data_IF_313554969583
#
_entry.id   IF_313554969583
#
_cell.length_a   1.000
_cell.length_b   1.000
_cell.length_c   1.000
_cell.angle_alpha   90.00
_cell.angle_beta   90.00
_cell.angle_gamma   90.00
#
_symmetry.space_group_name_H-M   'P 1'
#
loop_
_entity.id
_entity.type
_entity.pdbx_description
1 polymer ?
#
# COMPACT_ATOMS: atom_id res chain seq x y z
N UNK A 1 26.60 -10.93 55.08
CA UNK A 1 26.83 -9.95 54.64
C UNK A 1 26.23 -10.29 53.15
N UNK A 2 24.87 -9.71 52.83
CA UNK A 2 24.13 -9.37 51.71
C UNK A 2 23.07 -10.53 51.33
N UNK A 3 21.70 -10.65 51.43
CA UNK A 3 20.67 -11.17 50.74
C UNK A 3 20.66 -10.25 49.42
N UNK A 4 20.62 -11.12 48.40
CA UNK A 4 20.24 -10.86 47.19
C UNK A 4 18.89 -10.34 46.87
N UNK A 5 17.39 -9.71 46.98
CA UNK A 5 16.67 -9.61 46.72
C UNK A 5 17.04 -9.38 45.07
N UNK A 6 16.15 -10.63 44.57
CA UNK A 6 15.87 -10.24 43.11
C UNK A 6 14.22 -9.35 43.33
N UNK A 7 14.05 -8.51 43.08
CA UNK A 7 13.00 -7.65 43.07
C UNK A 7 12.44 -7.97 41.34
N UNK A 8 11.91 -8.74 40.96
CA UNK A 8 11.08 -9.25 39.64
C UNK A 8 9.71 -8.07 40.07
N UNK A 9 10.04 -6.93 39.46
CA UNK A 9 8.71 -5.68 39.67
C UNK A 9 7.79 -5.77 38.73
N UNK A 10 6.97 -6.44 38.77
CA UNK A 10 6.10 -6.62 37.35
C UNK A 10 5.79 -5.01 36.87
N UNK A 11 6.32 -4.63 35.38
CA UNK A 11 5.23 -4.00 34.60
C UNK A 11 4.99 -4.58 34.09
N UNK A 12 3.17 -5.21 34.59
CA UNK A 12 1.66 -5.29 33.68
C UNK A 12 0.80 -4.36 34.03
N UNK A 13 1.15 -3.64 33.69
CA UNK A 13 -0.15 -2.62 33.43
C UNK A 13 0.10 -1.77 32.12
N UNK A 14 -0.63 -2.19 31.33
CA UNK A 14 -0.66 -1.26 30.15
C UNK A 14 -1.75 -1.52 28.87
N UNK A 15 -1.67 -3.00 28.74
CA UNK A 15 -2.57 -3.21 27.32
C UNK A 15 -3.93 -2.91 27.61
N UNK A 16 -4.57 -3.17 28.64
CA UNK A 16 -6.10 -3.33 28.79
C UNK A 16 -6.04 -1.20 29.02
N UNK A 17 -5.66 -0.74 29.97
CA UNK A 17 -5.80 0.79 29.97
C UNK A 17 -5.27 1.67 28.43
N UNK A 18 -4.77 0.93 27.41
CA UNK A 18 -4.67 1.44 26.17
C UNK A 18 -5.44 1.08 25.37
N UNK A 19 -5.79 0.30 25.36
CA UNK A 19 -7.37 -0.18 24.94
C UNK A 19 -8.68 0.39 24.76
N UNK A 20 -8.86 0.87 26.51
CA UNK A 20 -9.79 1.84 26.91
C UNK A 20 -10.02 3.24 26.38
N UNK A 21 -9.10 3.92 25.77
CA UNK A 21 -8.81 4.48 24.99
C UNK A 21 -9.32 4.48 23.42
N UNK A 22 -9.23 3.14 22.93
CA UNK A 22 -10.09 3.62 21.75
C UNK A 22 -12.19 3.49 21.90
N UNK A 23 -12.54 3.22 23.36
CA UNK A 23 -13.79 3.53 23.56
C UNK A 23 -14.20 4.79 23.07
N UNK A 24 -15.26 4.95 22.17
CA UNK A 24 -16.14 5.86 21.33
C UNK A 24 -16.14 6.12 20.06
N UNK A 25 -16.38 6.70 19.66
CA UNK A 25 -16.98 6.58 18.21
C UNK A 25 -15.55 7.47 17.01
N UNK A 26 -15.46 6.62 16.20
CA UNK A 26 -14.75 7.21 14.92
C UNK A 26 -15.07 7.06 13.88
N UNK A 27 -14.65 7.99 12.96
CA UNK A 27 -14.89 8.95 11.84
C UNK A 27 -13.93 8.56 10.72
N UNK A 28 -14.29 7.88 9.53
CA UNK A 28 -13.44 8.09 8.23
C UNK A 28 -14.42 9.28 7.61
N UNK A 29 -13.42 10.55 7.08
CA UNK A 29 -14.08 11.15 6.31
C UNK A 29 -13.46 10.80 4.71
N UNK A 30 -14.26 11.55 3.50
CA UNK A 30 -13.94 11.64 2.41
C UNK A 30 -14.28 12.60 1.26
N UNK A 31 -13.65 13.97 1.04
CA UNK A 31 -14.57 15.06 0.75
C UNK A 31 -15.02 15.58 1.05
N UNK A 32 -14.80 15.44 2.28
CA UNK A 32 -15.90 16.32 3.72
C UNK A 32 -16.97 15.50 4.23
N UNK A 33 -16.86 14.34 3.53
CA UNK A 33 -18.18 13.83 4.11
C UNK A 33 -18.39 12.71 5.19
N UNK A 34 -18.74 12.28 5.91
CA UNK A 34 -18.78 10.91 6.39
C UNK A 34 -18.52 9.67 6.21
N UNK A 35 -17.65 8.90 5.96
CA UNK A 35 -17.93 7.34 4.62
C UNK A 35 -17.84 6.36 5.81
N UNK A 36 -17.30 5.83 6.54
CA UNK A 36 -16.84 5.03 7.39
C UNK A 36 -17.19 5.63 8.90
N UNK A 37 -18.26 4.61 9.95
CA UNK A 37 -18.14 5.14 11.23
C UNK A 37 -18.05 4.12 12.09
N UNK A 38 -17.26 3.73 13.44
CA UNK A 38 -17.23 2.92 14.08
C UNK A 38 -17.38 3.65 15.56
N UNK A 39 -18.07 2.52 16.33
CA UNK A 39 -18.27 2.86 17.86
C UNK A 39 -17.86 1.93 18.42
N UNK A 40 -17.21 1.99 19.43
CA UNK A 40 -16.39 0.84 20.11
C UNK A 40 -16.52 1.13 21.77
N UNK A 41 -16.99 0.08 22.16
CA UNK A 41 -16.89 0.01 23.60
C UNK A 41 -16.53 -1.28 24.26
N UNK A 42 -15.78 -1.06 25.39
CA UNK A 42 -15.84 -2.67 26.03
C UNK A 42 -16.77 -2.72 27.17
N UNK A 43 -16.28 -3.84 27.26
CA UNK A 43 -17.85 -4.73 27.56
C UNK A 43 -16.67 -5.81 28.93
N UNK A 44 -17.76 -6.41 29.92
CA UNK A 44 -16.91 -7.60 30.63
C UNK A 44 -16.83 -8.54 30.01
N UNK A 45 -17.33 -9.10 28.94
CA UNK A 45 -17.13 -10.17 27.84
C UNK A 45 -15.95 -10.16 27.06
N UNK A 46 -15.71 -8.68 27.02
CA UNK A 46 -14.27 -8.26 25.51
C UNK A 46 -14.52 -7.05 24.69
N UNK A 47 -14.97 -6.56 23.67
CA UNK A 47 -15.48 -5.64 23.05
C UNK A 47 -16.87 -5.81 21.98
N UNK A 48 -17.64 -4.87 22.13
CA UNK A 48 -18.26 -4.54 20.87
C UNK A 48 -17.96 -3.38 20.03
N UNK A 49 -18.56 -3.27 19.43
CA UNK A 49 -18.66 -1.86 18.46
C UNK A 49 -20.13 -1.96 17.39
N UNK A 50 -20.38 -1.17 16.40
CA UNK A 50 -20.84 -1.05 15.75
C UNK A 50 -20.07 -0.44 14.40
N UNK A 51 -20.65 -0.68 13.16
CA UNK A 51 -19.78 -0.37 11.91
C UNK A 51 -20.33 0.45 10.50
N UNK A 52 -21.09 1.58 10.70
CA UNK A 52 -22.04 2.70 9.77
C UNK A 52 -21.04 2.87 8.78
N UNK A 53 -21.57 2.25 7.17
CA UNK A 53 -20.84 2.22 5.91
C UNK A 53 -21.92 2.54 4.89
N UNK A 54 -22.00 3.01 3.72
CA UNK A 54 -22.67 3.10 2.76
C UNK A 54 -22.95 1.64 2.40
N UNK A 55 -23.89 0.74 1.72
CA UNK A 55 -24.35 -0.08 1.38
C UNK A 55 -23.00 -0.81 0.21
N UNK A 56 -22.61 0.12 -1.04
CA UNK A 56 -21.80 -0.24 -2.12
C UNK A 56 -21.17 0.60 -2.10
N UNK A 57 -19.47 0.87 -2.41
CA UNK A 57 -18.30 1.26 -2.62
C UNK A 57 -17.35 0.85 -2.78
N UNK A 58 -16.54 1.58 -3.58
CA UNK A 58 -15.04 0.77 -4.03
C UNK A 58 -14.02 1.71 -2.88
N UNK A 59 -12.93 0.84 -2.54
CA UNK A 59 -11.93 1.77 -2.20
C UNK A 59 -10.71 1.61 -2.56
N UNK A 60 -9.33 1.97 -2.60
CA UNK A 60 -7.84 1.45 -3.46
C UNK A 60 -7.62 2.61 -2.02
N UNK A 61 -7.94 2.28 -0.83
CA UNK A 61 -6.71 3.41 0.35
C UNK A 61 -6.40 4.81 0.05
N UNK A 62 -6.88 5.40 -1.34
CA UNK A 62 -6.59 7.06 -0.94
C UNK A 62 -8.02 8.09 -1.26
N UNK A 63 -9.42 6.84 -1.97
CA UNK A 63 -10.15 7.43 -1.96
C UNK A 63 -11.49 6.28 -1.97
N UNK A 64 -12.53 7.29 -1.91
CA UNK A 64 -13.90 6.22 -2.33
C UNK A 64 -14.81 6.32 -3.29
N UNK A 65 -14.78 5.71 -4.38
CA UNK A 65 -15.40 5.55 -5.60
C UNK A 65 -17.12 4.63 -5.70
N UNK A 66 -18.12 5.15 -6.73
CA UNK A 66 -19.22 3.92 -6.63
C UNK A 66 -19.82 4.07 -5.55
N UNK A 67 -19.87 4.86 -4.74
CA UNK A 67 -20.66 4.58 -3.29
C UNK A 67 -21.99 5.22 -3.87
N UNK A 68 -22.74 3.56 -3.78
CA UNK A 68 -24.31 4.01 -3.73
C UNK A 68 -24.81 3.26 -2.28
N UNK A 69 -26.49 3.56 -2.50
CA UNK A 69 -27.40 2.66 -1.27
C UNK A 69 -27.17 3.64 0.04
N UNK A 70 -27.69 3.33 1.26
CA UNK A 70 -28.09 4.00 2.13
C UNK A 70 -27.06 3.35 3.01
N UNK A 71 -26.75 3.87 4.35
CA UNK A 71 -25.97 3.92 5.34
C UNK A 71 -26.84 2.39 5.47
N UNK A 72 -25.57 1.11 6.00
CA UNK A 72 -26.09 0.20 6.46
C UNK A 72 -25.00 0.30 8.33
N UNK A 73 -25.63 -0.60 8.73
CA UNK A 73 -24.87 -0.79 10.37
C UNK A 73 -24.71 -2.60 10.14
N UNK A 74 -23.60 -2.90 10.69
CA UNK A 74 -23.19 -3.98 11.59
C UNK A 74 -22.55 -4.19 12.60
N UNK A 75 -23.33 -5.02 13.39
CA UNK A 75 -22.91 -5.16 15.07
C UNK A 75 -21.46 -5.91 14.66
N UNK A 76 -20.60 -5.78 15.64
CA UNK A 76 -19.41 -6.02 15.97
C UNK A 76 -19.14 -6.62 17.49
N UNK A 77 -18.09 -7.56 17.55
CA UNK A 77 -17.86 -8.30 18.73
C UNK A 77 -16.57 -8.81 18.82
N UNK A 78 -15.85 -8.54 19.99
CA UNK A 78 -14.30 -9.32 19.73
C UNK A 78 -12.88 -8.89 20.92
N UNK A 79 -11.97 -8.91 21.10
CA UNK A 79 -11.48 -8.58 22.15
C UNK A 79 -10.04 -7.80 21.93
N UNK A 80 -9.56 -7.35 22.83
CA UNK A 80 -8.29 -6.66 23.28
C UNK A 80 -7.37 -7.21 22.82
N UNK A 81 -6.38 -7.15 22.15
CA UNK A 81 -5.60 -8.34 21.81
C UNK A 81 -3.85 -7.43 22.77
N UNK A 82 -3.11 -8.44 22.93
CA UNK A 82 -2.20 -8.11 23.92
C UNK A 82 -1.19 -6.65 23.63
N UNK A 83 -0.52 -6.07 22.25
CA UNK A 83 -0.61 -5.15 22.04
C UNK A 83 -1.14 -4.10 22.14
N UNK A 84 -2.24 -3.99 22.69
CA UNK A 84 -3.57 -3.00 23.22
C UNK A 84 -4.42 -2.92 21.69
N UNK A 85 -4.42 -3.32 20.75
CA UNK A 85 -5.22 -2.94 19.52
C UNK A 85 -6.19 -3.65 20.16
N UNK A 86 -7.63 -3.47 19.70
CA UNK A 86 -8.80 -3.95 19.80
C UNK A 86 -9.27 -4.92 18.55
N UNK A 87 -9.71 -6.47 18.28
CA UNK A 87 -10.02 -7.18 16.82
C UNK A 87 -11.35 -7.46 17.31
N UNK A 88 -12.55 -6.84 16.33
CA UNK A 88 -13.54 -7.12 16.33
C UNK A 88 -14.25 -8.16 14.87
N UNK A 89 -14.99 -8.92 14.87
CA UNK A 89 -15.62 -9.08 13.68
C UNK A 89 -16.68 -8.62 13.71
N UNK A 90 -17.34 -8.39 12.37
CA UNK A 90 -18.48 -7.53 12.42
C UNK A 90 -19.41 -8.62 11.11
N UNK A 91 -20.64 -8.50 11.76
CA UNK A 91 -21.21 -9.44 10.49
C UNK A 91 -21.66 -8.43 9.27
N UNK A 92 -21.41 -9.45 8.45
CA UNK A 92 -21.80 -8.95 6.89
C UNK A 92 -23.65 -9.16 6.56
N UNK A 93 -24.25 -8.47 6.87
CA UNK A 93 -25.64 -8.53 6.70
C UNK A 93 -26.17 -9.26 4.65
N UNK A 94 -25.30 -9.49 4.23
CA UNK A 94 -25.48 -10.54 3.03
C UNK A 94 -25.19 -11.97 3.27
N UNK A 95 -26.06 -13.06 2.91
CA UNK A 95 -26.63 -14.35 2.98
C UNK A 95 -25.03 -14.63 2.24
N UNK A 96 -24.63 -15.80 3.63
CA UNK A 96 -23.41 -16.43 3.15
C UNK A 96 -22.02 -15.79 2.79
N UNK A 97 -21.70 -14.56 3.25
CA UNK A 97 -21.04 -13.59 3.82
C UNK A 97 -20.22 -13.99 4.78
N UNK A 98 -18.66 -13.95 4.37
CA UNK A 98 -17.52 -14.44 6.15
C UNK A 98 -17.82 -12.95 6.62
N UNK A 99 -18.08 -12.89 8.17
CA UNK A 99 -18.02 -11.78 8.53
C UNK A 99 -16.58 -11.28 8.04
N UNK A 100 -16.34 -9.69 8.45
CA UNK A 100 -15.61 -8.78 8.10
C UNK A 100 -14.49 -8.75 9.28
N UNK A 101 -13.55 -8.78 9.63
CA UNK A 101 -12.16 -8.99 10.45
C UNK A 101 -11.87 -7.14 10.83
N UNK A 102 -11.87 -6.98 11.31
CA UNK A 102 -11.23 -5.41 11.66
C UNK A 102 -10.56 -4.97 13.03
N UNK A 103 -9.13 -4.61 12.96
CA UNK A 103 -8.51 -4.64 13.83
C UNK A 103 -7.70 -2.95 14.06
N UNK A 104 -8.48 -2.04 15.31
CA UNK A 104 -8.41 -0.93 15.75
C UNK A 104 -6.73 -0.64 16.51
N UNK A 105 -6.06 0.02 15.93
CA UNK A 105 -5.15 1.22 16.77
C UNK A 105 -4.98 2.35 17.30
N UNK A 106 -4.69 2.84 18.06
CA UNK A 106 -4.80 3.57 18.90
C UNK A 106 -3.63 4.41 18.14
N UNK A 107 -3.53 5.88 17.63
CA UNK A 107 -2.45 6.67 17.49
C UNK A 107 -2.00 7.15 18.64
N UNK A 108 -3.19 8.28 18.56
CA UNK A 108 -3.26 9.26 20.13
C UNK A 108 -4.64 9.82 20.36
N UNK A 109 -4.91 10.41 21.02
CA UNK A 109 -6.80 10.47 21.48
C UNK A 109 -7.48 11.03 20.82
N UNK A 110 -7.54 11.80 19.51
CA UNK A 110 -7.62 12.07 18.64
C UNK A 110 -8.15 11.46 17.47
N UNK A 111 -7.02 10.19 17.53
CA UNK A 111 -6.53 9.46 16.16
C UNK A 111 -6.22 7.83 15.99
N UNK A 112 -6.98 7.10 14.90
CA UNK A 112 -6.88 5.49 15.25
C UNK A 112 -6.55 4.99 14.24
N UNK A 113 -6.08 4.19 14.02
CA UNK A 113 -5.93 3.16 13.19
C UNK A 113 -7.05 2.42 12.73
N UNK A 114 -7.52 1.76 11.54
CA UNK A 114 -8.06 0.52 11.43
C UNK A 114 -7.84 -0.24 10.75
N UNK A 115 -7.70 -1.39 10.23
CA UNK A 115 -7.08 -2.32 9.53
C UNK A 115 -8.52 -3.43 9.11
N UNK A 116 -8.40 -3.04 7.89
CA UNK A 116 -10.05 -3.46 7.21
C UNK A 116 -9.13 -5.37 6.98
N UNK A 117 -10.17 -6.20 6.68
CA UNK A 117 -9.61 -7.34 5.75
C UNK A 117 -9.20 -7.54 4.97
N UNK A 118 -7.74 -8.33 4.42
CA UNK A 118 -6.88 -7.84 3.23
C UNK A 118 -5.74 -6.89 3.80
N UNK A 119 -5.69 -6.50 4.57
CA UNK A 119 -5.22 -5.47 5.25
C UNK A 119 -4.58 -4.36 4.85
N UNK A 120 -5.51 -3.44 4.40
CA UNK A 120 -5.81 -2.34 4.24
C UNK A 120 -6.10 -1.48 5.43
N UNK A 121 -4.79 -0.61 5.45
CA UNK A 121 -5.25 0.41 6.73
C UNK A 121 -5.58 1.65 6.29
N UNK A 122 -6.83 2.32 7.36
CA UNK A 122 -7.09 3.52 6.98
C UNK A 122 -7.02 4.40 8.63
N UNK A 123 -7.05 5.43 7.96
CA UNK A 123 -6.91 6.38 9.57
C UNK A 123 -8.55 6.80 9.90
N UNK A 124 -8.89 7.19 10.91
CA UNK A 124 -10.47 7.49 11.82
C UNK A 124 -9.39 8.59 12.47
N UNK A 125 -10.67 9.52 12.38
CA UNK A 125 -10.61 10.90 13.49
C UNK A 125 -11.80 10.75 14.45
N UNK A 126 -11.55 10.69 15.99
CA UNK A 126 -12.20 10.77 16.64
C UNK A 126 -13.64 11.36 16.23
N UNK A 127 -14.69 10.68 16.88
CA UNK A 127 -16.28 11.93 16.57
C UNK A 127 -17.58 11.79 17.50
N UNK A 128 -18.30 12.87 17.14
CA UNK A 128 -18.99 13.22 18.38
C UNK A 128 -20.22 12.73 17.98
N UNK A 129 -20.61 12.09 16.02
CA UNK A 129 -21.38 11.53 15.67
C UNK A 129 -22.05 12.38 14.51
N UNK A 130 -23.52 12.06 14.08
CA UNK A 130 -24.00 13.34 12.85
C UNK A 130 -24.21 12.36 11.44
N UNK A 131 -24.55 13.26 10.51
CA UNK A 131 -25.15 12.00 9.47
C UNK A 131 -24.31 11.32 8.90
N UNK A 132 -24.40 10.24 8.01
CA UNK A 132 -23.77 9.86 7.18
C UNK A 132 -24.67 10.25 5.69
N UNK A 133 -22.64 10.55 4.62
CA UNK A 133 -23.61 10.89 3.50
C UNK A 133 -24.00 12.35 3.80
N UNK A 134 -24.42 12.74 2.71
CA UNK A 134 -25.42 12.34 0.82
C UNK A 134 -24.31 12.02 0.53
N UNK A 135 -24.16 10.72 -0.58
CA UNK A 135 -23.34 10.38 -1.07
C UNK A 135 -23.44 10.52 -3.05
N UNK A 136 -22.94 10.74 -3.94
CA UNK A 136 -22.67 10.51 -5.31
C UNK A 136 -22.06 9.64 -5.70
N UNK A 137 -23.08 8.57 -6.68
CA UNK A 137 -22.07 7.44 -7.14
C UNK A 137 -21.27 8.30 -8.14
N UNK A 138 -21.61 9.01 -9.11
CA UNK A 138 -21.16 9.74 -9.44
C UNK A 138 -19.73 10.65 -9.31
N UNK A 139 -19.27 10.89 -8.26
CA UNK A 139 -18.04 11.59 -7.70
C UNK A 139 -17.20 10.28 -6.56
N UNK A 140 -15.96 10.85 -6.95
CA UNK A 140 -14.95 10.59 -6.54
C UNK A 140 -14.25 10.80 -5.18
N UNK A 141 -14.21 10.63 -3.88
CA UNK A 141 -14.14 11.31 -2.33
C UNK A 141 -12.85 10.66 -1.84
N UNK A 142 -11.56 11.77 -2.02
CA UNK A 142 -10.17 11.78 -1.45
C UNK A 142 -10.50 11.05 -0.43
N UNK A 143 -9.83 10.48 0.58
CA UNK A 143 -9.94 10.32 1.70
C UNK A 143 -9.12 11.90 2.64
N UNK A 144 -10.18 12.21 3.83
CA UNK A 144 -9.56 13.57 4.18
C UNK A 144 -7.96 13.56 4.97
N UNK A 145 -6.88 14.18 4.89
CA UNK A 145 -6.01 14.26 5.76
C UNK A 145 -6.60 14.86 6.87
N UNK A 146 -5.92 13.93 8.34
CA UNK A 146 -6.23 13.60 9.80
C UNK A 146 -5.45 14.43 10.16
N UNK A 147 -4.18 14.80 9.74
CA UNK A 147 -3.20 15.05 10.47
C UNK A 147 -2.36 16.25 9.78
N UNK A 148 -1.89 17.94 10.30
CA UNK A 148 -1.39 18.58 9.63
C UNK A 148 -0.03 18.31 9.77
N UNK A 149 0.81 18.94 8.60
CA UNK A 149 2.15 18.67 8.59
C UNK A 149 2.47 18.89 9.78
N UNK A 150 4.08 17.70 9.59
CA UNK A 150 4.92 17.42 11.16
C UNK A 150 5.51 19.07 11.23
N UNK A 151 5.91 19.66 11.83
CA UNK A 151 6.52 20.91 12.77
C UNK A 151 8.13 20.61 12.35
N UNK A 152 8.44 19.59 13.05
CA UNK A 152 10.07 18.77 12.73
C UNK A 152 10.47 18.53 11.14
N UNK A 153 9.90 17.65 10.42
CA UNK A 153 10.10 17.34 8.79
C UNK A 153 10.00 18.71 8.89
N UNK A 154 8.94 19.64 8.56
CA UNK A 154 9.69 21.07 7.70
C UNK A 154 10.55 21.53 8.59
N UNK A 155 10.83 21.54 9.37
CA UNK A 155 12.37 22.57 10.36
C UNK A 155 13.59 21.64 9.56
N UNK A 156 13.77 20.26 9.36
CA UNK A 156 14.51 19.33 8.47
C UNK A 156 14.83 19.80 7.15
N UNK A 157 13.97 19.89 6.78
CA UNK A 157 13.41 20.19 5.28
C UNK A 157 13.94 21.78 4.96
N UNK A 158 13.78 22.59 6.00
CA UNK A 158 14.27 24.31 5.49
C UNK A 158 15.91 23.99 6.10
N UNK A 159 16.29 23.37 6.63
CA UNK A 159 17.88 23.32 7.50
C UNK A 159 18.50 22.62 5.75
N UNK A 160 17.66 21.56 5.52
CA UNK A 160 18.41 20.70 4.24
C UNK A 160 18.49 21.28 3.55
N UNK A 161 17.77 22.51 2.91
CA UNK A 161 17.25 23.32 1.66
C UNK A 161 18.58 24.69 1.39
N UNK A 162 18.49 24.65 3.17
CA UNK A 162 19.58 26.46 3.48
C UNK A 162 20.83 25.97 3.49
N UNK A 163 21.19 24.66 3.83
CA UNK A 163 23.07 24.19 3.68
C UNK A 163 23.70 23.98 1.97
N UNK A 164 22.43 23.69 0.99
CA UNK A 164 22.96 23.54 0.11
C UNK A 164 22.92 24.51 -0.68
N UNK A 165 21.98 26.15 -0.91
CA UNK A 165 22.45 27.30 -1.08
C UNK A 165 23.86 27.90 -0.04
N UNK A 166 24.82 27.18 0.65
CA UNK A 166 25.86 27.70 1.29
C UNK A 166 26.74 26.70 1.60
N UNK A 167 26.92 25.16 0.83
CA UNK A 167 27.97 24.10 1.01
C UNK A 167 29.29 24.16 0.00
N UNK A 168 30.38 24.66 1.25
CA UNK A 168 31.55 24.48 0.43
C UNK A 168 32.38 23.39 1.32
N UNK A 169 32.17 22.69 2.07
CA UNK A 169 33.13 21.57 3.02
C UNK A 169 32.10 20.25 3.67
N UNK A 170 33.09 19.39 4.20
CA UNK A 170 32.41 18.27 5.11
C UNK A 170 31.59 18.13 6.21
N UNK A 171 31.31 19.58 6.64
CA UNK A 171 30.13 19.67 7.72
C UNK A 171 28.79 19.46 7.16
N UNK A 172 28.81 19.40 6.03
CA UNK A 172 27.08 20.12 5.77
C UNK A 172 26.79 18.08 5.05
N UNK A 173 27.98 17.11 5.18
CA UNK A 173 27.85 16.05 4.55
C UNK A 173 27.42 15.22 6.25
N UNK A 174 27.89 15.14 7.33
CA UNK A 174 27.41 14.88 7.99
C UNK A 174 26.19 15.43 8.99
N UNK A 175 25.65 16.49 8.62
CA UNK A 175 24.59 17.36 8.75
C UNK A 175 23.68 16.68 7.95
N UNK A 176 23.76 16.66 6.71
CA UNK A 176 22.53 15.49 6.13
C UNK A 176 22.32 14.39 6.43
N UNK A 177 23.54 13.17 6.82
CA UNK A 177 23.21 12.08 7.83
C UNK A 177 22.56 12.55 9.12
N UNK A 178 22.44 13.30 9.56
CA UNK A 178 21.77 13.42 10.92
C UNK A 178 20.16 13.92 10.87
N UNK A 179 19.84 14.42 9.46
CA UNK A 179 18.92 15.02 8.91
C UNK A 179 18.03 13.21 8.05
N UNK A 180 18.85 12.68 7.43
CA UNK A 180 17.96 11.63 7.26
C UNK A 180 17.60 10.28 8.00
N UNK A 181 18.65 10.16 9.50
CA UNK A 181 18.65 9.59 10.45
C UNK A 181 17.44 9.68 10.92
N UNK A 182 16.99 11.38 11.45
CA UNK A 182 15.70 12.07 12.13
C UNK A 182 14.29 11.99 11.53
N UNK A 183 14.64 12.03 9.97
CA UNK A 183 13.39 11.88 9.35
C UNK A 183 13.52 10.23 8.96
N UNK A 184 13.59 9.38 9.22
CA UNK A 184 13.30 7.88 9.44
C UNK A 184 13.15 7.71 10.39
N UNK A 185 13.63 8.26 11.93
CA UNK A 185 12.62 8.33 13.01
C UNK A 185 11.28 8.80 13.21
N UNK A 186 10.83 9.56 12.42
CA UNK A 186 10.15 10.54 12.00
C UNK A 186 8.94 9.53 11.23
N UNK A 187 9.31 8.75 10.25
CA UNK A 187 8.47 7.37 9.11
C UNK A 187 8.40 6.13 10.56
N UNK A 188 9.48 5.57 11.27
CA UNK A 188 8.73 4.78 12.39
C UNK A 188 8.39 5.05 13.08
N UNK A 189 8.14 5.93 13.62
CA UNK A 189 7.25 6.58 14.71
C UNK A 189 5.79 7.01 14.24
N UNK A 190 5.54 6.54 13.13
CA UNK A 190 4.55 7.26 11.88
C UNK A 190 3.72 8.50 12.35
N UNK A 191 4.89 9.66 12.35
CA UNK A 191 4.46 11.27 12.68
C UNK A 191 4.09 11.66 11.25
N UNK A 192 4.18 11.08 10.23
CA UNK A 192 4.65 12.10 8.90
C UNK A 192 2.66 11.28 8.39
N UNK A 193 1.75 12.36 7.62
CA UNK A 193 0.65 12.09 7.32
C UNK A 193 0.49 12.81 6.00
N UNK A 194 0.64 14.46 5.98
CA UNK A 194 0.48 14.94 4.74
C UNK A 194 1.09 15.04 3.32
N UNK A 195 0.93 15.03 2.11
CA UNK A 195 1.80 15.10 1.37
C UNK A 195 2.61 16.01 1.21
N UNK A 196 2.83 17.25 1.78
CA UNK A 196 3.88 17.63 2.48
C UNK A 196 5.24 17.35 3.35
N UNK A 197 4.67 16.55 4.01
CA UNK A 197 5.25 15.58 5.13
C UNK A 197 6.81 14.54 4.10
N UNK A 198 5.65 14.14 3.01
CA UNK A 198 6.40 13.05 2.37
C UNK A 198 6.97 13.53 1.30
N UNK A 199 6.91 14.80 0.33
CA UNK A 199 7.61 15.73 -0.16
C UNK A 199 9.12 16.44 0.64
N UNK A 200 8.74 16.61 1.49
CA UNK A 200 10.28 17.08 2.49
C UNK A 200 10.96 15.80 3.10
N UNK A 201 10.29 15.07 3.34
CA UNK A 201 10.99 13.66 3.46
C UNK A 201 12.13 13.00 2.29
N UNK A 202 11.21 13.35 1.13
CA UNK A 202 11.92 12.52 -0.26
C UNK A 202 12.71 13.64 -0.57
N UNK A 203 12.88 14.78 -0.52
CA UNK A 203 13.53 16.11 -0.95
C UNK A 203 15.05 15.17 -0.28
N UNK A 204 14.54 15.33 1.26
CA UNK A 204 16.10 14.62 2.36
C UNK A 204 16.93 13.23 1.37
N UNK A 205 16.31 12.77 1.33
CA UNK A 205 16.35 11.46 0.99
C UNK A 205 17.05 10.90 -0.47
N UNK A 206 16.50 12.41 -1.36
CA UNK A 206 16.90 12.48 -2.31
C UNK A 206 18.78 12.93 -2.79
N UNK A 207 18.71 13.51 -1.30
CA UNK A 207 20.27 13.77 -0.65
C UNK A 207 21.35 12.59 -0.64
N UNK A 208 21.38 11.72 -0.69
CA UNK A 208 21.90 10.50 -0.17
C UNK A 208 22.44 10.16 -1.60
N UNK A 209 23.91 9.03 -0.85
CA UNK A 209 24.73 8.46 -1.51
C UNK A 209 24.59 7.40 -2.17
N UNK A 210 23.72 6.42 -1.32
CA UNK A 210 23.42 5.23 -1.35
C UNK A 210 22.21 4.84 -2.14
N UNK A 211 22.15 3.44 -2.91
CA UNK A 211 21.35 3.79 -4.18
C UNK A 211 20.06 3.09 -3.16
N UNK A 212 20.31 3.05 -1.79
CA UNK A 212 18.81 2.94 -1.08
C UNK A 212 18.16 4.36 -0.76
N UNK A 213 19.09 5.42 -0.81
CA UNK A 213 18.44 6.47 -0.48
C UNK A 213 17.54 7.10 -1.79
N UNK A 214 17.98 7.36 -2.70
CA UNK A 214 17.60 7.19 -4.01
C UNK A 214 16.01 6.70 -4.13
N UNK A 215 16.30 5.43 -3.66
CA UNK A 215 14.92 4.55 -3.81
C UNK A 215 13.99 4.36 -2.89
N UNK A 216 14.51 5.33 -1.91
CA UNK A 216 13.16 5.55 -0.45
C UNK A 216 12.95 7.25 -0.97
N UNK A 217 13.84 8.03 -1.49
CA UNK A 217 13.40 9.11 -2.12
C UNK A 217 12.13 8.78 -3.36
N UNK A 218 12.43 7.87 -4.14
CA UNK A 218 11.52 7.99 -5.31
C UNK A 218 10.17 7.59 -4.61
N UNK A 219 10.12 6.79 -3.40
CA UNK A 219 8.60 6.12 -3.14
C UNK A 219 7.98 6.95 -2.32
N UNK A 220 8.97 7.90 -1.62
CA UNK A 220 8.36 8.94 -0.62
C UNK A 220 7.88 10.00 -1.54
N UNK A 221 8.12 10.33 -2.58
CA UNK A 221 7.74 11.12 -3.80
C UNK A 221 6.51 10.80 -4.44
N UNK A 222 6.38 9.59 -4.69
CA UNK A 222 4.68 9.08 -5.28
C UNK A 222 4.00 9.09 -4.31
N UNK A 223 4.43 8.78 -2.86
CA UNK A 223 3.26 8.83 -1.53
C UNK A 223 3.31 10.36 -1.69
N UNK A 224 3.52 11.47 -1.60
CA UNK A 224 3.34 12.72 -1.69
C UNK A 224 2.42 13.08 -3.13
N UNK A 225 2.84 12.85 -4.47
CA UNK A 225 2.26 13.15 -5.36
C UNK A 225 0.42 12.03 -5.21
N UNK A 226 0.60 10.97 -4.69
CA UNK A 226 -0.74 10.42 -4.24
C UNK A 226 -1.46 11.34 -3.31
N UNK A 227 -0.91 11.73 -2.70
CA UNK A 227 -1.78 13.06 -1.14
C UNK A 227 -1.72 14.77 -2.13
N UNK A 228 -1.73 14.78 -2.92
CA UNK A 228 -1.91 15.87 -3.92
C UNK A 228 -0.93 16.70 -4.06
N UNK A 229 0.74 16.38 -4.12
CA UNK A 229 1.35 17.26 -4.27
C UNK A 229 2.38 17.10 -5.45
N UNK A 230 1.40 17.20 -6.73
CA UNK A 230 2.32 17.02 -7.68
C UNK A 230 3.70 17.70 -8.25
N UNK A 231 4.05 18.43 -7.46
CA UNK A 231 5.52 19.53 -7.34
C UNK A 231 6.90 18.38 -7.01
N UNK A 232 6.45 16.87 -6.14
CA UNK A 232 7.14 15.90 -5.93
C UNK A 232 7.10 14.63 -6.55
N UNK A 233 6.89 15.24 -8.56
CA UNK A 233 7.17 14.25 -9.54
C UNK A 233 8.85 14.65 -9.73
N UNK A 234 9.04 15.49 -10.08
CA UNK A 234 10.74 15.66 -10.31
C UNK A 234 11.50 14.66 -9.02
N UNK A 235 11.12 14.87 -8.02
CA UNK A 235 12.00 14.34 -7.04
C UNK A 235 11.90 12.82 -7.45
N UNK A 236 10.40 12.41 -7.43
CA UNK A 236 10.27 10.95 -7.61
C UNK A 236 10.98 10.29 -8.86
N UNK A 237 10.73 11.59 -10.34
CA UNK A 237 11.75 10.40 -11.48
C UNK A 237 13.16 10.63 -11.41
N UNK A 238 13.61 11.69 -10.35
CA UNK A 238 15.16 12.02 -10.56
C UNK A 238 15.92 10.78 -9.77
N UNK A 239 15.31 10.91 -8.61
CA UNK A 239 15.77 9.68 -7.64
C UNK A 239 15.42 8.41 -8.22
N UNK A 240 14.22 7.90 -9.23
CA UNK A 240 14.54 6.06 -10.01
C UNK A 240 15.30 6.43 -10.59
N UNK A 241 15.86 7.29 -11.65
CA UNK A 241 16.89 7.47 -12.35
C UNK A 241 18.28 7.07 -11.80
N UNK A 242 18.60 7.93 -10.69
CA UNK A 242 19.78 8.01 -10.27
C UNK A 242 20.03 6.48 -8.88
N UNK A 243 18.62 5.86 -8.59
CA UNK A 243 18.77 4.22 -8.10
C UNK A 243 19.34 3.30 -9.44
N UNK A 244 18.54 3.39 -10.22
CA UNK A 244 18.62 2.81 -11.66
C UNK A 244 20.12 2.70 -12.02
N UNK A 245 20.45 3.84 -12.03
CA UNK A 245 22.06 4.10 -12.70
C UNK A 245 23.02 3.26 -11.33
N UNK A 246 22.78 3.74 -10.04
CA UNK A 246 23.70 2.99 -9.04
C UNK A 246 23.74 1.76 -9.09
N UNK A 247 22.53 0.71 -9.52
CA UNK A 247 22.31 -0.46 -9.62
C UNK A 247 23.22 -1.07 -10.73
N UNK A 248 23.54 -0.43 -11.63
CA UNK A 248 24.55 -1.08 -13.08
C UNK A 248 23.55 -0.88 -13.81
N UNK A 249 22.18 -0.40 -13.89
CA UNK A 249 21.14 -0.01 -15.44
C UNK A 249 21.74 1.06 -16.19
N UNK A 250 22.82 0.33 -17.16
CA UNK A 250 23.49 1.28 -18.16
C UNK A 250 22.87 1.76 -19.28
N UNK A 251 21.29 1.26 -19.53
CA UNK A 251 20.46 1.57 -20.86
C UNK A 251 18.95 2.18 -20.14
N UNK A 252 19.03 3.11 -19.29
CA UNK A 252 17.52 3.17 -18.66
C UNK A 252 17.78 4.84 -19.58
N UNK A 253 16.62 5.15 -20.47
CA UNK A 253 16.63 5.98 -21.16
C UNK A 253 16.33 7.06 -19.90
N UNK A 254 17.22 8.61 -19.60
CA UNK A 254 17.42 9.40 -19.18
C UNK A 254 15.67 10.29 -19.25
N UNK A 255 14.57 9.68 -18.56
CA UNK A 255 13.56 10.09 -18.78
C UNK A 255 13.24 11.55 -18.30
N UNK A 256 14.27 12.06 -17.83
CA UNK A 256 14.68 13.43 -17.51
C UNK A 256 13.56 14.54 -18.66
N UNK A 257 14.02 14.12 -19.79
CA UNK A 257 13.44 14.77 -21.18
C UNK A 257 12.09 14.60 -21.49
N UNK A 258 11.75 13.77 -21.10
CA UNK A 258 10.04 13.97 -21.44
C UNK A 258 8.85 14.08 -20.54
N UNK A 259 9.42 13.99 -18.87
CA UNK A 259 8.37 14.35 -17.62
C UNK A 259 7.80 15.89 -17.52
N UNK A 260 8.87 16.55 -18.21
CA UNK A 260 8.87 18.39 -17.75
C UNK A 260 7.41 18.91 -18.80
N UNK A 261 6.91 17.37 -19.72
CA UNK A 261 5.45 17.95 -20.26
C UNK A 261 4.20 17.80 -19.31
N UNK A 262 4.43 16.77 -18.58
CA UNK A 262 3.32 16.35 -17.78
C UNK A 262 3.19 17.46 -16.69
N UNK A 263 3.94 18.09 -16.19
CA UNK A 263 3.64 18.66 -15.31
C UNK A 263 3.17 20.47 -15.45
N UNK A 264 3.11 20.86 -16.37
CA UNK A 264 2.61 21.86 -16.96
C UNK A 264 0.82 22.01 -17.27
N UNK A 265 0.47 22.26 -16.36
CA UNK A 265 -0.92 22.78 -15.69
C UNK A 265 -1.58 21.81 -15.18
N UNK A 266 -1.53 21.86 -13.81
CA UNK A 266 -1.82 20.89 -12.49
C UNK A 266 -3.13 21.59 -11.91
N UNK A 267 -3.70 22.37 -12.34
CA UNK A 267 -4.27 23.30 -12.33
C UNK A 267 -5.76 23.42 -12.87
N UNK A 268 -5.86 22.56 -13.84
CA UNK A 268 -7.56 22.60 -14.44
C UNK A 268 -7.93 20.95 -14.54
N UNK A 269 -9.35 20.61 -13.67
CA UNK A 269 -9.66 19.47 -14.04
C UNK A 269 -9.55 19.07 -15.48
N UNK A 270 -9.16 17.95 -15.93
CA UNK A 270 -9.47 17.04 -17.19
C UNK A 270 -9.28 15.64 -16.34
N UNK A 271 -10.27 15.08 -15.91
CA UNK A 271 -10.45 13.86 -16.36
C UNK A 271 -10.06 13.54 -17.59
N UNK A 272 -9.18 13.06 -17.76
CA UNK A 272 -8.49 12.58 -19.64
C UNK A 272 -10.06 11.74 -19.78
N UNK A 273 -10.60 11.75 -20.91
CA UNK A 273 -11.09 10.19 -21.21
C UNK A 273 -10.64 9.01 -21.11
N UNK A 274 -10.98 8.17 -20.28
CA UNK A 274 -9.94 7.08 -20.53
C UNK A 274 -10.02 6.28 -22.10
N UNK A 275 -9.00 5.79 -22.57
CA UNK A 275 -9.01 4.80 -24.16
C UNK A 275 -10.41 3.67 -23.69
N UNK A 276 -11.21 3.69 -24.42
CA UNK A 276 -12.40 2.10 -23.99
C UNK A 276 -11.64 0.99 -24.50
N UNK A 277 -10.67 1.07 -25.23
CA UNK A 277 -10.02 0.11 -26.05
C UNK A 277 -8.82 -0.65 -24.55
N UNK A 278 -8.58 -0.08 -23.96
CA UNK A 278 -7.38 0.20 -22.56
C UNK A 278 -8.14 -0.75 -21.77
N UNK A 279 -9.11 0.08 -21.29
CA UNK A 279 -10.43 -0.43 -20.42
C UNK A 279 -10.73 -1.91 -20.49
N UNK A 280 -10.99 -2.16 -21.90
CA UNK A 280 -11.52 -3.51 -22.22
C UNK A 280 -10.53 -4.27 -22.01
N UNK A 281 -9.05 -4.18 -22.25
CA UNK A 281 -8.27 -4.84 -21.88
C UNK A 281 -8.51 -5.30 -20.87
N UNK A 282 -7.96 -4.20 -19.60
CA UNK A 282 -7.54 -4.31 -18.66
C UNK A 282 -8.87 -5.12 -17.94
N UNK A 283 -10.32 -4.71 -18.25
CA UNK A 283 -11.17 -5.59 -17.53
C UNK A 283 -11.32 -7.32 -17.82
N UNK A 284 -10.80 -7.37 -19.26
CA UNK A 284 -10.75 -9.12 -19.42
C UNK A 284 -9.34 -9.04 -18.64
N UNK A 285 -8.09 -8.69 -18.74
CA UNK A 285 -7.39 -9.32 -17.81
C UNK A 285 -7.63 -9.97 -16.06
N UNK A 286 -8.13 -9.28 -15.78
CA UNK A 286 -8.43 -8.88 -14.18
C UNK A 286 -9.63 -9.95 -13.97
N UNK A 287 -10.71 -9.99 -15.45
CA UNK A 287 -11.92 -11.02 -15.30
C UNK A 287 -11.34 -12.56 -14.92
N UNK A 288 -10.89 -12.92 -16.18
CA UNK A 288 -10.13 -13.95 -16.26
C UNK A 288 -9.37 -14.77 -15.11
N UNK A 289 -8.88 -13.60 -14.51
CA UNK A 289 -8.10 -14.19 -13.02
C UNK A 289 -9.28 -14.89 -11.65
N UNK A 290 -10.41 -13.95 -12.29
CA UNK A 290 -11.73 -14.72 -10.62
C UNK A 290 -12.35 -15.97 -11.10
N UNK A 291 -11.79 -16.67 -12.16
CA UNK A 291 -12.27 -18.16 -12.25
C UNK A 291 -11.78 -19.34 -10.87
N UNK A 292 -12.34 -19.76 -10.56
CA UNK A 292 -12.11 -20.87 -9.02
C UNK A 292 -11.18 -21.46 -9.74
N UNK A 293 -10.84 -22.25 -10.91
CA UNK A 293 -9.62 -22.57 -10.99
C UNK A 293 -9.45 -21.89 -12.70
N UNK A 294 -7.87 -21.68 -12.78
CA UNK A 294 -7.44 -21.10 -13.86
C UNK A 294 -6.78 -21.69 -14.79
N UNK A 295 -6.93 -21.96 -16.30
CA UNK A 295 -5.90 -22.81 -16.96
C UNK A 295 -5.13 -21.14 -17.50
N UNK A 296 -3.59 -21.44 -16.53
CA UNK A 296 -2.20 -21.05 -16.76
C UNK A 296 -1.92 -21.05 -18.21
N UNK A 297 -2.21 -21.91 -19.28
CA UNK A 297 -2.16 -21.86 -20.50
C UNK A 297 -2.53 -21.40 -21.80
N UNK A 298 -3.93 -21.09 -21.12
CA UNK A 298 -4.96 -20.25 -21.54
C UNK A 298 -4.49 -18.93 -21.47
N UNK A 299 -4.54 -18.36 -19.88
CA UNK A 299 -4.22 -16.97 -19.66
C UNK A 299 -3.07 -16.44 -20.12
N UNK A 300 -1.55 -17.27 -20.23
CA UNK A 300 -0.75 -16.43 -19.95
C UNK A 300 -0.34 -16.34 -22.21
N UNK A 301 -0.90 -16.65 -22.59
CA UNK A 301 -1.55 -17.05 -24.07
C UNK A 301 -1.92 -15.14 -24.08
N UNK A 302 -3.35 -15.52 -23.40
CA UNK A 302 -3.82 -14.11 -23.52
C UNK A 302 -2.82 -13.19 -22.96
N UNK A 303 -2.60 -12.91 -21.98
CA UNK A 303 -1.82 -12.07 -21.14
C UNK A 303 -0.45 -11.73 -22.58
N UNK A 304 0.04 -11.86 -23.10
CA UNK A 304 0.91 -12.10 -24.08
C UNK A 304 0.51 -11.16 -25.16
N UNK A 305 -0.94 -11.22 -25.54
CA UNK A 305 -1.60 -10.81 -26.75
C UNK A 305 -1.98 -9.56 -26.03
N UNK A 306 -2.50 -9.48 -24.86
CA UNK A 306 -2.94 -8.03 -24.60
C UNK A 306 -1.44 -7.12 -23.78
N UNK A 307 -0.38 -7.46 -23.42
CA UNK A 307 0.76 -6.91 -23.27
C UNK A 307 1.22 -6.79 -24.83
N UNK A 308 1.26 -6.96 -26.11
CA UNK A 308 1.88 -7.20 -27.13
C UNK A 308 0.70 -5.58 -28.13
N UNK A 309 -0.69 -5.60 -27.37
CA UNK A 309 -1.61 -4.63 -27.82
C UNK A 309 -1.78 -3.26 -26.86
N UNK A 310 -1.17 -3.95 -25.61
CA UNK A 310 -1.08 -2.22 -24.92
C UNK A 310 0.12 -1.52 -25.04
N UNK A 311 1.18 -2.75 -25.54
CA UNK A 311 2.44 -1.80 -26.16
C UNK A 311 2.02 -1.12 -27.77
N UNK A 312 1.30 -1.39 -28.57
CA UNK A 312 0.49 -0.64 -29.85
C UNK A 312 -0.42 0.55 -29.71
N UNK A 313 -1.00 0.32 -28.21
CA UNK A 313 -1.33 1.97 -27.88
C UNK A 313 -0.70 2.61 -27.59
N UNK A 314 0.51 2.65 -26.62
CA UNK A 314 1.14 2.94 -25.91
C UNK A 314 2.61 4.28 -26.88
N UNK A 315 2.44 2.67 -27.45
CA UNK A 315 3.30 3.64 -29.22
C UNK A 315 2.71 4.81 -30.10
N UNK A 316 1.24 4.44 -30.06
CA UNK A 316 0.61 5.13 -30.58
C UNK A 316 0.19 6.28 -30.08
N UNK A 317 0.30 6.86 -28.53
CA UNK A 317 0.23 8.08 -27.75
C UNK A 317 -0.74 7.81 -27.43
N UNK A 318 -1.96 6.85 -27.51
CA UNK A 318 -3.19 6.44 -27.53
C UNK A 318 -4.01 6.63 -26.22
N UNK A 319 -3.20 6.15 -24.69
CA UNK A 319 -3.15 6.27 -23.75
C UNK A 319 -3.01 7.56 -23.13
N UNK A 320 -4.14 8.59 -22.09
CA UNK A 320 -4.02 9.53 -21.54
C UNK A 320 -4.10 9.58 -20.13
N UNK A 321 -5.10 9.06 -19.51
CA UNK A 321 -5.99 8.41 -18.17
C UNK A 321 -5.45 8.19 -17.27
N UNK A 322 -5.48 8.17 -16.04
CA UNK A 322 -4.66 7.13 -15.26
C UNK A 322 -4.94 5.93 -15.10
N UNK A 323 -6.37 5.90 -15.12
CA UNK A 323 -6.91 4.72 -15.49
C UNK A 323 -6.52 3.92 -17.07
N UNK A 324 -6.06 4.74 -17.73
CA UNK A 324 -4.84 3.60 -18.80
C UNK A 324 -4.20 3.58 -18.64
N UNK A 325 -3.24 4.18 -17.95
CA UNK A 325 -1.65 3.88 -17.28
C UNK A 325 -1.90 2.76 -16.18
N UNK A 326 -2.89 2.84 -15.23
CA UNK A 326 -3.42 1.97 -14.61
C UNK A 326 -3.55 0.28 -14.88
N UNK A 327 -4.37 0.32 -15.85
CA UNK A 327 -4.86 -0.71 -16.72
C UNK A 327 -3.15 -1.44 -17.19
N UNK A 328 -3.03 -0.44 -17.99
CA UNK A 328 -1.72 -0.77 -18.81
C UNK A 328 -0.44 -1.98 -18.22
N UNK A 329 -0.43 -0.95 -16.33
CA UNK A 329 0.34 -1.47 -15.64
C UNK A 329 0.09 -2.90 -15.04
N UNK A 330 -1.34 -3.03 -15.20
CA UNK A 330 -1.41 -4.31 -14.58
C UNK A 330 -1.22 -5.55 -16.09
N UNK A 331 -1.23 -5.07 -17.11
CA UNK A 331 -1.15 -6.05 -17.95
C UNK A 331 0.50 -5.93 -18.20
N UNK A 332 1.16 -5.35 -17.70
CA UNK A 332 2.79 -5.53 -18.07
C UNK A 332 3.51 -6.17 -16.91
N UNK A 333 2.38 -6.39 -15.61
CA UNK A 333 3.34 -6.53 -14.33
C UNK A 333 2.91 -8.50 -14.61
N UNK A 334 1.83 -8.73 -15.65
CA UNK A 334 1.84 -9.81 -16.10
C UNK A 334 3.33 -10.53 -16.87
N UNK A 335 4.15 -10.08 -17.46
CA UNK A 335 4.88 -10.47 -18.48
C UNK A 335 6.11 -11.27 -17.19
N UNK A 336 7.48 -11.67 -17.87
CA UNK A 336 8.02 -12.55 -17.16
C UNK A 336 9.64 -12.45 -17.21
N UNK A 337 9.94 -10.99 -17.91
CA UNK A 337 11.12 -9.88 -17.95
C UNK A 337 11.10 -8.87 -16.99
N UNK A 338 12.47 -8.67 -16.47
CA UNK A 338 12.77 -7.53 -15.68
C UNK A 338 12.17 -6.28 -16.44
N UNK A 339 12.53 -6.17 -17.66
CA UNK A 339 11.73 -4.74 -18.40
C UNK A 339 10.48 -4.99 -18.40
N UNK A 340 9.99 -6.02 -18.14
CA UNK A 340 8.39 -5.73 -18.18
C UNK A 340 7.87 -5.17 -16.91
N UNK A 341 8.65 -5.55 -15.37
CA UNK A 341 8.07 -5.15 -14.42
C UNK A 341 8.70 -3.55 -14.33
N UNK A 342 9.77 -3.10 -14.75
CA UNK A 342 10.15 -1.92 -15.03
C UNK A 342 9.50 -1.08 -15.59
N UNK A 343 8.51 -1.39 -16.90
CA UNK A 343 7.47 -0.73 -18.12
C UNK A 343 6.33 -0.36 -17.40
N UNK A 344 6.17 -1.47 -16.29
CA UNK A 344 4.58 -2.14 -15.32
C UNK A 344 4.89 -0.45 -14.26
N UNK A 345 6.56 -0.50 -13.72
CA UNK A 345 6.30 0.26 -12.81
C UNK A 345 6.65 1.74 -13.22
N UNK A 346 7.17 1.95 -14.15
CA UNK A 346 7.13 3.96 -15.09
C UNK A 346 5.50 3.72 -15.25
N UNK A 347 4.55 2.64 -15.77
CA UNK A 347 2.88 2.97 -16.33
C UNK A 347 2.49 3.49 -14.70
N UNK A 348 2.64 2.35 -13.53
CA UNK A 348 2.02 2.86 -12.39
C UNK A 348 2.13 3.70 -11.66
N UNK A 349 3.40 4.30 -11.41
CA UNK A 349 3.71 5.51 -11.66
C UNK A 349 3.29 6.99 -12.32
N UNK A 350 3.01 6.72 -13.52
CA UNK A 350 2.44 7.61 -14.21
C UNK A 350 0.64 7.89 -14.30
N UNK A 351 0.19 7.09 -13.74
CA UNK A 351 -1.00 6.94 -13.21
C UNK A 351 -1.25 7.28 -11.99
N UNK A 352 -0.42 7.05 -11.18
CA UNK A 352 -0.62 8.32 -9.67
C UNK A 352 -0.43 9.48 -9.98
N UNK A 353 0.60 9.88 -11.22
CA UNK A 353 1.32 11.56 -11.52
C UNK A 353 -0.49 12.01 -12.56
N UNK A 354 -1.23 11.30 -12.82
CA UNK A 354 -2.64 11.81 -13.69
C UNK A 354 -3.42 11.66 -12.90
N UNK A 355 -3.58 11.50 -11.78
CA UNK A 355 -4.67 11.98 -10.27
C UNK A 355 -5.04 10.15 -9.90
N UNK A 356 -4.43 9.00 -10.37
CA UNK A 356 -4.99 7.69 -9.95
C UNK A 356 -4.75 7.48 -8.40
N UNK A 357 -4.49 8.20 -7.53
CA UNK A 357 -3.59 7.23 -6.21
C UNK A 357 -3.92 6.13 -5.83
N UNK A 358 -4.96 5.45 -6.28
CA UNK A 358 -5.07 3.87 -6.24
C UNK A 358 -4.22 3.19 -6.51
N UNK A 359 -3.55 4.11 -7.87
CA UNK A 359 -2.71 2.69 -8.50
C UNK A 359 -1.31 2.96 -7.41
N UNK A 360 -0.95 3.01 -6.47
CA UNK A 360 -0.07 3.05 -5.56
C UNK A 360 0.33 2.04 -4.98
N UNK A 361 -0.45 0.96 -5.08
CA UNK A 361 -0.49 -0.54 -4.68
C UNK A 361 0.21 -0.80 -5.67
N UNK A 362 0.06 -1.09 -7.00
CA UNK A 362 1.23 -1.51 -8.17
C UNK A 362 1.98 -0.57 -8.38
N UNK A 363 2.05 0.47 -8.48
CA UNK A 363 3.47 1.16 -7.96
C UNK A 363 4.63 0.15 -6.88
N UNK A 364 3.77 -0.21 -5.95
CA UNK A 364 4.83 -1.34 -4.85
C UNK A 364 4.85 -2.42 -5.15
N UNK A 365 3.82 -3.24 -5.77
CA UNK A 365 4.29 -4.84 -6.49
C UNK A 365 4.66 -5.07 -7.67
N UNK A 366 4.76 -3.86 -8.81
CA UNK A 366 5.83 -3.72 -10.12
C UNK A 366 7.36 -3.42 -9.50
N UNK A 367 7.70 -2.83 -8.50
CA UNK A 367 8.70 -2.69 -8.01
C UNK A 367 9.45 -3.81 -7.37
N UNK A 368 8.68 -4.47 -6.60
CA UNK A 368 9.52 -5.59 -5.80
C UNK A 368 9.79 -6.46 -6.97
N UNK A 369 8.58 -6.60 -7.42
CA UNK A 369 8.90 -7.73 -9.37
C UNK A 369 10.21 -7.26 -9.59
N UNK A 370 10.35 -6.13 -10.24
CA UNK A 370 11.51 -5.85 -10.66
C UNK A 370 12.66 -6.08 -10.28
N UNK A 371 12.91 -5.72 -8.74
CA UNK A 371 13.74 -6.42 -8.12
C UNK A 371 14.29 -7.68 -7.36
N UNK A 372 13.36 -8.33 -7.47
CA UNK A 372 13.15 -9.76 -7.25
C UNK A 372 13.92 -10.55 -8.83
N UNK A 373 12.88 -10.17 -9.68
CA UNK A 373 13.68 -10.43 -11.19
C UNK A 373 15.03 -9.85 -11.50
N UNK A 374 15.32 -8.75 -11.09
CA UNK A 374 16.69 -8.59 -11.14
C UNK A 374 17.66 -9.00 -10.55
N UNK A 375 17.62 -10.05 -9.40
CA UNK A 375 18.22 -10.82 -8.21
C UNK A 375 18.66 -9.89 -7.23
N UNK A 376 17.99 -8.99 -6.61
CA UNK A 376 17.84 -7.98 -5.70
C UNK A 376 16.53 -8.75 -4.75
N UNK A 377 17.07 -8.43 -3.55
CA UNK A 377 15.93 -8.66 -2.55
C UNK A 377 14.49 -7.34 -2.63
N UNK A 378 13.59 -7.86 -2.14
CA UNK A 378 12.31 -6.90 -2.73
C UNK A 378 12.82 -6.61 -0.87
N UNK A 379 12.05 -4.69 -1.62
CA UNK A 379 11.83 -4.23 0.09
C UNK A 379 10.27 -3.84 0.53
N UNK A 380 9.15 -4.17 -0.59
CA UNK A 380 8.20 -3.93 0.23
C UNK A 380 7.67 -5.26 0.26
N UNK A 381 7.95 -6.28 0.15
CA UNK A 381 7.50 -7.69 0.45
C UNK A 381 5.94 -8.03 0.37
N UNK A 382 5.46 -7.84 -1.31
CA UNK A 382 4.43 -7.66 -1.98
C UNK A 382 4.50 -9.03 -2.50
N UNK A 383 5.92 -10.03 -2.80
CA UNK A 383 6.17 -10.73 -3.86
C UNK A 383 5.85 -12.44 -2.73
N UNK A 384 5.41 -12.93 -3.21
CA UNK A 384 4.84 -14.16 -2.29
C UNK A 384 5.41 -15.27 -3.11
N UNK A 385 6.00 -16.53 -2.63
CA UNK A 385 6.75 -17.50 -3.66
C UNK A 385 6.52 -18.62 -2.80
N UNK A 386 6.18 -19.60 -3.75
CA UNK A 386 5.87 -20.98 -2.80
C UNK A 386 7.33 -21.61 -3.20
N UNK A 387 8.24 -22.16 -2.23
CA UNK A 387 9.17 -22.84 -3.03
C UNK A 387 8.58 -24.29 -3.44
N UNK A 388 9.61 -25.24 -4.46
CA UNK A 388 9.25 -26.53 -4.67
C UNK A 388 9.37 -26.95 -3.64
N UNK A 389 8.33 -27.57 -2.71
CA UNK A 389 8.51 -29.02 -1.82
C UNK A 389 8.64 -27.86 -0.62
N UNK A 390 8.78 -26.33 -0.26
CA UNK A 390 9.15 -26.15 0.66
C UNK A 390 7.62 -25.10 0.78
N UNK A 391 7.81 -23.96 2.20
CA UNK A 391 7.23 -23.50 2.41
C UNK A 391 6.77 -22.26 1.76
N UNK A 392 5.45 -21.29 1.86
CA UNK A 392 5.63 -20.17 1.68
C UNK A 392 6.34 -19.25 1.84
N UNK A 393 7.32 -18.28 1.11
CA UNK A 393 8.02 -16.92 1.58
C UNK A 393 7.98 -16.11 0.95
N UNK A 394 8.59 -14.92 1.28
CA UNK A 394 9.19 -13.89 0.51
C UNK A 394 10.40 -13.43 0.36
N UNK A 395 11.39 -14.49 0.88
CA UNK A 395 12.70 -13.97 0.89
C UNK A 395 13.11 -14.07 -0.96
N UNK A 396 14.47 -13.35 -1.27
CA UNK A 396 14.84 -12.73 -0.47
C UNK A 396 14.02 -11.54 -0.27
N UNK A 397 14.12 -10.69 0.95
CA UNK A 397 13.51 -9.60 1.44
C UNK A 397 14.45 -8.33 2.46
N UNK A 398 14.35 -7.53 2.14
CA UNK A 398 14.80 -6.66 3.09
C UNK A 398 13.93 -5.72 3.73
N UNK A 399 13.07 -6.06 4.91
CA UNK A 399 12.66 -5.99 6.16
C UNK A 399 12.82 -4.47 6.59
N UNK A 400 14.14 -4.09 6.67
CA UNK A 400 14.73 -2.77 7.46
C UNK A 400 14.22 -1.76 6.03
N UNK A 401 14.45 -2.13 5.19
CA UNK A 401 13.88 -0.50 4.29
C UNK A 401 12.92 0.16 4.43
N UNK A 402 12.12 0.18 4.57
CA UNK A 402 10.68 0.54 4.80
C UNK A 402 10.16 0.61 6.21
N UNK A 403 10.11 1.76 6.83
CA UNK A 403 9.08 1.50 8.06
C UNK A 403 7.64 0.72 7.58
N UNK A 404 6.73 0.43 8.84
CA UNK A 404 5.51 0.16 8.54
C UNK A 404 4.66 1.29 8.20
N UNK A 405 4.71 2.95 8.74
CA UNK A 405 4.11 3.71 7.98
C UNK A 405 4.28 4.19 6.12
N UNK A 406 5.31 4.07 6.14
CA UNK A 406 5.80 4.14 4.91
C UNK A 406 5.29 2.89 3.64
N UNK A 407 5.21 1.74 4.47
CA UNK A 407 4.53 0.77 3.65
C UNK A 407 2.96 0.84 3.89
N UNK A 408 2.31 1.53 4.73
CA UNK A 408 0.59 1.82 4.44
C UNK A 408 0.82 2.74 3.35
N UNK A 409 1.31 4.21 3.81
CA UNK A 409 1.34 4.86 2.67
C UNK A 409 1.23 4.41 1.06
N UNK A 410 2.00 3.29 0.83
CA UNK A 410 1.94 2.98 0.01
C UNK A 410 1.41 2.12 -0.23
N UNK A 411 -0.02 1.52 0.34
CA UNK A 411 -0.90 0.61 0.04
C UNK A 411 -0.43 -1.08 0.20
N UNK A 412 0.57 -0.93 0.96
CA UNK A 412 1.15 -2.60 1.55
C UNK A 412 1.08 -2.91 3.20
N UNK A 413 0.85 -3.55 3.68
CA UNK A 413 0.68 -4.06 4.87
C UNK A 413 1.64 -4.40 5.72
N UNK A 414 1.32 -4.20 7.42
CA UNK A 414 2.53 -3.90 7.67
C UNK A 414 3.17 -5.40 8.07
N UNK A 415 4.62 -5.19 8.27
CA UNK A 415 5.69 -6.48 8.48
C UNK A 415 4.48 -7.72 9.00
N UNK A 416 4.16 -7.69 10.38
CA UNK A 416 3.17 -8.59 11.15
C UNK A 416 1.89 -9.19 10.06
N UNK A 417 1.58 -8.09 9.70
CA UNK A 417 -0.09 -8.19 8.72
C UNK A 417 0.80 -9.30 7.36
N UNK A 418 1.75 -8.65 7.28
CA UNK A 418 2.76 -9.52 6.17
C UNK A 418 2.67 -11.21 6.18
N UNK A 419 2.93 -11.37 7.70
CA UNK A 419 3.29 -12.80 8.17
C UNK A 419 2.27 -13.63 8.30
N UNK A 420 1.00 -12.87 9.25
CA UNK A 420 0.38 -13.48 9.02
C UNK A 420 -0.63 -13.75 7.39
N UNK A 421 -0.51 -12.96 6.17
CA UNK A 421 -0.75 -13.55 4.74
C UNK A 421 0.04 -14.38 4.59
N UNK A 422 1.29 -14.51 4.97
CA UNK A 422 2.37 -15.30 4.36
C UNK A 422 1.72 -17.14 5.12
N UNK A 423 1.07 -16.88 5.94
CA UNK A 423 0.56 -18.15 7.04
C UNK A 423 -0.63 -18.32 6.65
N UNK A 424 -1.67 -17.71 6.02
CA UNK A 424 -2.93 -18.11 5.33
C UNK A 424 -2.10 -18.58 4.01
N UNK A 425 -1.64 -18.21 2.92
CA UNK A 425 -1.50 -18.28 1.90
C UNK A 425 -0.34 -19.79 2.47
N UNK A 426 0.83 -20.38 3.06
CA UNK A 426 0.73 -21.82 3.02
C UNK A 426 -0.33 -22.41 3.64
N UNK A 427 -0.69 -22.25 4.84
CA UNK A 427 -2.82 -22.96 4.88
C UNK A 427 -3.37 -23.19 3.73
N UNK A 428 -3.57 -22.28 3.32
CA UNK A 428 -4.10 -22.59 1.53
C UNK A 428 -3.71 -23.63 0.66
N UNK A 429 -2.10 -23.54 0.71
CA UNK A 429 -1.70 -24.26 -0.23
C UNK A 429 -1.42 -25.51 0.40
N UNK A 430 -1.39 -25.90 1.71
CA UNK A 430 -1.51 -27.15 2.11
C UNK A 430 -3.07 -27.84 1.99
N UNK A 431 -3.73 -27.23 2.04
CA UNK A 431 -5.51 -28.02 2.00
C UNK A 431 -5.56 -28.14 0.12
N UNK A 432 -4.93 -27.37 -0.71
CA UNK A 432 -5.07 -27.57 -2.06
C UNK A 432 -4.39 -29.06 -1.83
N UNK A 433 -2.74 -28.94 -1.58
CA UNK A 433 -2.36 -30.17 -1.85
C UNK A 433 -2.92 -31.48 -1.44
N UNK A 434 -3.60 -30.92 -0.33
CA UNK A 434 -4.36 -32.51 0.15
C UNK A 434 -5.59 -33.08 -0.80
N UNK A 435 -6.16 -31.83 -0.98
CA UNK A 435 -7.38 -31.97 -2.07
C UNK A 435 -7.00 -32.99 -3.21
N UNK A 436 -6.00 -32.72 -3.63
CA UNK A 436 -4.85 -33.01 -5.05
C UNK A 436 -5.23 -34.51 -4.60
N UNK A 437 -4.17 -34.29 -3.26
CA UNK A 437 -3.90 -36.05 -3.55
C UNK A 437 -5.07 -36.90 -3.15
N UNK A 438 -6.11 -36.58 -2.62
CA UNK A 438 -7.41 -37.11 -2.42
C UNK A 438 -8.17 -37.40 -3.86
N UNK A 439 -8.31 -36.52 -4.85
CA UNK A 439 -8.76 -36.81 -6.29
C UNK A 439 -8.18 -37.22 -7.12
N UNK A 440 -6.88 -38.39 -7.33
CA UNK A 440 -6.21 -38.91 -8.23
C UNK A 440 -6.07 -39.95 -7.72
N UNK A 441 -6.41 -41.19 -8.73
CA UNK A 441 -6.96 -42.09 -8.92
C UNK A 441 -5.42 -42.85 -8.66
N UNK A 442 -5.21 -44.19 -7.82
CA UNK A 442 -4.40 -44.59 -7.62
C UNK A 442 -3.34 -45.05 -8.56
N UNK A 443 -1.85 -45.37 -8.87
CA UNK A 443 -1.24 -45.77 -9.86
C UNK A 443 -1.83 -47.30 -10.10
N UNK A 444 -2.69 -47.33 -11.11
CA UNK A 444 -3.24 -49.23 -11.33
C UNK A 444 -1.59 -49.75 -12.14
N UNK A 445 -1.01 -50.62 -10.47
CA UNK A 445 -0.44 -51.32 -10.14
C UNK A 445 -0.40 -52.29 -11.41
N UNK A 446 1.27 -52.35 -12.61
CA UNK A 446 1.40 -53.41 -13.29
C UNK A 446 1.57 -54.06 -12.84
N UNK A 447 0.55 -55.35 -12.70
CA UNK A 447 0.96 -56.93 -12.34
C UNK A 447 1.56 -57.53 -12.96
N UNK A 448 3.16 -57.76 -12.68
CA UNK A 448 3.77 -58.28 -13.52
C UNK A 448 3.39 -60.07 -13.60
N UNK A 449 2.88 -59.92 -15.30
CA UNK A 449 2.58 -61.42 -15.60
C UNK A 449 3.85 -62.44 -15.36
N UNK A 450 3.51 -63.51 -15.13
CA UNK A 450 5.21 -64.37 -14.93
C UNK A 450 5.58 -64.97 -16.44
#
# INVERSE_FOLDING_TARGET
>A
MFARIVAILALLVAAPALADDLSGQWDLRAGGVAMLRFELHPTPEGWKGTWQRPDHYRTEGYNFSKVTGPAITSDGSGEAQANGDVALQFDDPHPHSRPDRVRFRLIDPAHAKVVLDGGMTLRLSRSTGGPMGPWDSARTYPIDVTRTTNPDMTRIFKADLSDRKHASDGTAARAADGRRARTQQLLDADALDSGEDFEHAAAVFQHGEAPGDYLKAHLLAIVAVARGRPSALTIASESFDRYLAKIGHADAPSAGSRWASAGRSASDDIARASNPEMTAIFEADQSERKAASIDWTVLSKADERRRARTQELLDAGALNSGEDFEGAAFVFQHGDAPDDFLKAHLLATIAVARGKPGAVWIVSATLDRYLERSGRPQVLGTQFQSVAGGPMTQDPYDRTFASDSLREALNVPSLADQEVQQQQFAQRARQQAAQRAQTQPAPQGQTAGK
#
